data_IF_121348580996
#
_entry.id   IF_121348580996
#
_cell.length_a   1.000
_cell.length_b   1.000
_cell.length_c   1.000
_cell.angle_alpha   90.00
_cell.angle_beta   90.00
_cell.angle_gamma   90.00
#
_symmetry.space_group_name_H-M   'P 1'
#
loop_
_entity.id
_entity.type
_entity.pdbx_description
1 polymer ?
#
# COMPACT_ATOMS: atom_id res chain seq x y z
N UNK A 1 10.27 -3.39 -17.76
CA UNK A 1 10.10 -1.49 -17.54
C UNK A 1 10.59 -1.54 -15.76
N UNK A 2 10.93 -0.33 -15.08
CA UNK A 2 11.05 -0.42 -14.02
C UNK A 2 9.96 0.52 -13.56
N UNK A 3 9.20 -0.08 -12.21
CA UNK A 3 8.53 -0.04 -11.68
C UNK A 3 8.82 0.78 -10.23
N UNK A 4 7.85 1.66 -9.38
CA UNK A 4 8.25 1.71 -8.10
C UNK A 4 6.91 1.20 -7.41
N UNK A 5 7.09 1.03 -5.85
CA UNK A 5 6.21 0.58 -4.91
C UNK A 5 5.47 1.89 -4.34
N UNK A 6 4.60 2.69 -4.39
CA UNK A 6 4.07 3.38 -4.08
C UNK A 6 4.04 3.61 -2.17
N UNK A 7 3.75 1.98 -1.83
CA UNK A 7 3.81 2.15 -0.12
C UNK A 7 5.05 2.21 0.10
N UNK A 8 6.14 1.53 -0.08
CA UNK A 8 7.92 1.67 0.14
C UNK A 8 8.11 3.02 -0.03
N UNK A 9 7.42 3.86 -1.36
CA UNK A 9 7.81 5.22 -1.51
C UNK A 9 7.81 6.48 -0.30
N UNK A 10 6.18 6.17 0.24
CA UNK A 10 5.33 6.83 1.15
C UNK A 10 4.78 6.50 2.01
N UNK A 11 4.64 5.43 2.25
CA UNK A 11 3.73 4.56 3.52
C UNK A 11 4.61 4.38 4.84
N UNK A 12 3.71 4.23 5.84
CA UNK A 12 4.32 4.01 7.22
C UNK A 12 4.26 3.15 8.21
N UNK A 13 4.95 2.26 8.54
CA UNK A 13 5.54 1.19 9.13
C UNK A 13 4.78 -0.54 8.22
N UNK A 14 4.24 -1.29 9.14
CA UNK A 14 4.99 -2.75 8.39
C UNK A 14 3.76 -2.66 7.09
N UNK A 15 3.04 -1.55 7.07
CA UNK A 15 1.67 -2.21 5.75
C UNK A 15 1.32 -3.38 5.84
N UNK A 16 0.82 -4.05 6.75
CA UNK A 16 -0.16 -5.23 6.86
C UNK A 16 -1.28 -4.80 6.02
N UNK A 17 -1.47 -5.47 4.83
CA UNK A 17 -3.06 -5.73 4.52
C UNK A 17 -3.56 -6.66 4.85
N UNK A 18 -3.30 -8.16 4.94
CA UNK A 18 -3.19 -9.41 4.70
C UNK A 18 -3.27 -9.83 6.86
N UNK A 19 -4.56 -10.37 6.99
CA UNK A 19 -4.32 -10.15 8.47
C UNK A 19 -5.20 -11.25 9.41
N UNK A 20 -5.86 -12.21 8.35
CA UNK A 20 -6.16 -13.53 8.84
C UNK A 20 -4.91 -14.33 9.62
N UNK A 21 -5.62 -15.91 9.96
CA UNK A 21 -5.06 -16.71 10.87
C UNK A 21 -3.49 -16.59 11.32
N UNK A 22 -3.68 -15.55 11.73
CA UNK A 22 -2.46 -15.48 12.74
C UNK A 22 -1.31 -14.86 12.11
N UNK A 23 -1.38 -14.95 10.92
CA UNK A 23 -0.79 -14.33 9.63
C UNK A 23 -0.93 -12.75 9.05
N UNK A 24 0.40 -12.08 8.92
CA UNK A 24 0.14 -11.00 8.86
C UNK A 24 1.33 -10.54 7.67
N UNK A 25 0.59 -9.84 6.46
CA UNK A 25 1.26 -9.69 5.31
C UNK A 25 1.36 -8.28 4.99
N UNK A 26 2.20 -7.88 4.22
CA UNK A 26 2.11 -7.11 2.46
C UNK A 26 1.81 -7.62 1.47
N UNK A 27 1.21 -7.86 1.34
CA UNK A 27 0.85 -8.56 -0.35
C UNK A 27 0.19 -7.87 -0.77
N UNK A 28 -0.42 -6.53 -1.17
CA UNK A 28 -1.72 -5.73 -1.81
C UNK A 28 -0.18 -4.84 -2.05
N UNK A 29 -0.15 -4.31 -3.74
CA UNK A 29 0.95 -3.41 -4.06
C UNK A 29 0.26 -2.23 -4.83
N UNK A 30 0.83 -0.93 -5.17
CA UNK A 30 0.58 0.00 -6.01
C UNK A 30 1.75 0.08 -6.64
N UNK A 31 1.92 -0.12 -8.04
CA UNK A 31 3.17 0.28 -8.66
C UNK A 31 2.96 1.40 -9.51
N UNK A 32 4.05 2.21 -9.72
CA UNK A 32 3.82 3.51 -10.26
C UNK A 32 5.11 3.66 -10.79
N UNK A 33 5.03 4.39 -12.13
CA UNK A 33 5.69 4.63 -13.07
C UNK A 33 6.82 5.63 -12.43
N UNK A 34 7.75 5.80 -13.07
CA UNK A 34 9.41 6.80 -12.55
C UNK A 34 8.79 8.04 -12.73
N UNK A 35 7.19 8.52 -13.57
CA UNK A 35 7.58 10.13 -14.21
C UNK A 35 6.65 10.77 -12.78
N UNK A 36 6.34 9.12 -11.77
CA UNK A 36 4.56 9.47 -10.80
C UNK A 36 5.79 9.33 -9.34
N UNK A 37 5.06 9.84 -8.39
CA UNK A 37 5.23 9.81 -6.73
C UNK A 37 4.02 9.70 -6.17
N UNK A 38 4.35 8.81 -5.27
CA UNK A 38 3.48 8.79 -3.88
C UNK A 38 3.67 9.35 -2.88
N UNK A 39 2.19 9.66 -2.35
CA UNK A 39 2.12 10.33 -1.18
C UNK A 39 1.08 9.71 -0.14
N UNK A 40 1.45 9.93 1.14
CA UNK A 40 0.27 8.88 2.41
C UNK A 40 -0.47 8.10 2.16
N UNK A 41 0.69 7.15 1.62
CA UNK A 41 0.06 5.72 1.28
C UNK A 41 -0.41 4.77 2.59
N UNK A 42 -1.15 4.60 2.61
CA UNK A 42 -2.06 4.33 4.09
C UNK A 42 -2.87 3.04 4.26
N UNK A 43 -2.28 2.41 5.18
CA UNK A 43 -3.89 1.02 4.98
C UNK A 43 -4.68 1.39 5.94
N UNK A 44 -5.63 1.39 5.86
CA UNK A 44 -7.33 1.52 6.04
C UNK A 44 -7.69 0.48 6.87
N UNK A 45 -7.34 0.53 8.37
CA UNK A 45 -7.22 -0.84 9.32
C UNK A 45 -9.05 -0.43 10.12
N UNK A 46 -9.79 0.35 9.48
CA UNK A 46 -11.03 0.55 9.77
C UNK A 46 -12.10 -0.05 9.43
N UNK A 47 -12.06 -0.33 8.37
CA UNK A 47 -12.61 -1.36 7.30
C UNK A 47 -12.68 -3.03 7.64
N UNK A 48 -12.92 -3.67 7.96
CA UNK A 48 -12.93 -5.09 8.04
C UNK A 48 -14.19 -5.94 7.14
N UNK A 49 -14.38 -5.66 6.13
CA UNK A 49 -14.98 -6.59 4.99
C UNK A 49 -14.63 -7.36 4.60
N UNK A 50 -13.19 -7.56 4.37
CA UNK A 50 -12.25 -8.51 3.94
C UNK A 50 -11.22 -9.01 4.83
N UNK A 51 -10.98 -10.11 4.56
CA UNK A 51 -9.53 -10.45 5.12
C UNK A 51 -8.16 -9.57 4.96
N UNK A 52 -8.30 -8.47 4.06
CA UNK A 52 -7.55 -7.66 3.56
C UNK A 52 -7.89 -6.37 3.91
N UNK A 53 -7.16 -5.79 4.62
CA UNK A 53 -7.18 -4.20 4.80
C UNK A 53 -7.20 -3.24 3.50
N UNK A 54 -7.98 -2.19 2.99
CA UNK A 54 -7.60 -1.66 1.40
C UNK A 54 -6.13 -0.88 2.03
N UNK A 55 -5.53 -0.37 0.79
CA UNK A 55 -4.63 0.28 0.75
C UNK A 55 -4.44 1.54 -0.54
N UNK A 56 -4.30 2.84 0.09
CA UNK A 56 -4.31 3.81 -0.82
C UNK A 56 -3.86 4.82 -0.71
N UNK A 57 -2.92 5.32 -1.71
CA UNK A 57 -2.30 6.34 -1.46
C UNK A 57 -2.80 7.85 -2.69
N UNK A 58 -2.24 8.81 -2.22
CA UNK A 58 -1.97 10.01 -3.23
C UNK A 58 -0.85 9.86 -4.42
N UNK A 59 -1.20 10.32 -5.94
CA UNK A 59 -0.29 10.18 -6.82
C UNK A 59 -0.33 11.54 -7.34
N UNK A 60 1.01 12.04 -7.65
CA UNK A 60 1.56 13.34 -8.48
C UNK A 60 2.00 12.66 -9.32
N UNK A 61 2.62 13.72 -10.76
CA UNK A 61 3.68 13.68 -11.49
C UNK A 61 4.50 14.11 -10.66
N UNK A 62 6.24 13.65 -11.09
CA UNK A 62 7.21 14.18 -10.51
C UNK A 62 7.65 15.78 -10.81
#
# INVERSE_FOLDING_TARGET
>A
QKLDDAFTQSGKGLGISYNQNKFYFRIDNILISPNLKAYNCTVDRSIKASDHYPIWCYISKR
#
